data_IF_949900265531
#
_entry.id   IF_949900265531
#
_cell.length_a   1.000
_cell.length_b   1.000
_cell.length_c   1.000
_cell.angle_alpha   90.00
_cell.angle_beta   90.00
_cell.angle_gamma   90.00
#
_symmetry.space_group_name_H-M   'P 1'
#
loop_
_entity.id
_entity.type
_entity.pdbx_description
1 polymer ?
#
# COMPACT_ATOMS: atom_id res chain seq x y z
N UNK A 1 25.99 -1.24 -16.83
CA UNK A 1 24.84 -0.66 -17.31
C UNK A 1 24.42 -0.47 -18.52
N UNK A 2 24.75 -1.31 -20.13
CA UNK A 2 24.95 -1.16 -21.44
C UNK A 2 23.41 -1.10 -21.98
N UNK A 3 23.09 0.53 -22.24
CA UNK A 3 21.46 0.93 -22.48
C UNK A 3 21.56 0.52 -24.03
N UNK A 4 20.27 0.32 -24.76
CA UNK A 4 20.47 0.65 -26.43
C UNK A 4 21.22 1.44 -26.57
N UNK A 5 21.93 0.95 -28.11
CA UNK A 5 22.63 1.86 -28.89
C UNK A 5 21.73 2.61 -29.42
N UNK A 6 20.69 3.18 -29.23
CA UNK A 6 19.93 4.01 -30.40
C UNK A 6 18.60 4.03 -29.85
N UNK A 7 18.46 5.30 -29.63
CA UNK A 7 16.71 5.65 -29.23
C UNK A 7 16.40 6.87 -30.71
N UNK A 8 15.02 6.31 -30.65
CA UNK A 8 14.19 7.64 -31.41
C UNK A 8 13.72 8.71 -30.45
N UNK A 9 14.11 9.97 -31.17
CA UNK A 9 13.76 11.06 -30.35
C UNK A 9 12.57 11.26 -30.36
N UNK A 10 11.90 11.96 -29.33
CA UNK A 10 10.54 12.49 -29.39
C UNK A 10 10.07 13.32 -30.73
N UNK A 11 11.33 14.14 -30.89
CA UNK A 11 10.96 15.32 -31.94
C UNK A 11 11.10 14.46 -33.17
N UNK A 12 11.03 13.06 -33.39
CA UNK A 12 11.22 12.42 -34.70
C UNK A 12 9.88 11.75 -34.56
N UNK A 13 9.26 11.25 -33.28
CA UNK A 13 8.27 10.72 -33.54
C UNK A 13 6.80 11.99 -33.66
N UNK A 14 7.13 12.83 -33.35
CA UNK A 14 6.15 13.64 -33.11
C UNK A 14 6.00 14.50 -34.77
N UNK A 15 7.12 14.13 -35.83
CA UNK A 15 7.41 14.99 -37.01
C UNK A 15 5.79 14.40 -37.78
N UNK A 16 5.21 15.27 -38.45
CA UNK A 16 3.97 14.76 -39.12
C UNK A 16 4.62 14.15 -40.28
N UNK A 17 5.96 13.74 -41.18
CA UNK A 17 5.70 12.86 -41.96
C UNK A 17 6.89 11.65 -41.57
N UNK A 18 6.86 11.68 -39.97
CA UNK A 18 7.58 10.87 -39.74
C UNK A 18 7.11 9.16 -39.96
N UNK A 19 6.28 9.04 -39.92
CA UNK A 19 5.29 7.70 -40.63
C UNK A 19 5.24 6.73 -39.08
N UNK A 20 5.42 7.58 -38.12
CA UNK A 20 5.21 7.05 -36.98
C UNK A 20 3.88 7.02 -36.32
N UNK A 21 3.17 8.46 -36.16
CA UNK A 21 2.18 8.70 -35.82
C UNK A 21 0.99 8.52 -37.51
N UNK A 22 -0.36 7.88 -36.45
CA UNK A 22 -1.32 7.87 -37.44
C UNK A 22 -2.71 8.33 -36.79
N UNK A 23 -3.20 9.64 -37.38
CA UNK A 23 -4.39 10.38 -36.75
C UNK A 23 -3.98 10.15 -35.10
N UNK A 24 -2.47 11.06 -34.76
CA UNK A 24 -1.54 10.93 -33.69
C UNK A 24 -1.48 10.04 -32.54
N UNK A 25 -2.01 8.76 -32.96
CA UNK A 25 -1.44 7.46 -32.37
C UNK A 25 -0.59 6.82 -32.62
N UNK A 26 0.43 6.79 -31.63
CA UNK A 26 1.51 5.14 -31.71
C UNK A 26 1.52 4.07 -31.22
N UNK A 27 1.29 2.72 -32.48
CA UNK A 27 0.96 1.64 -32.14
C UNK A 27 3.07 1.52 -31.59
N UNK A 28 3.27 1.03 -30.61
CA UNK A 28 4.36 0.04 -30.42
C UNK A 28 4.05 -1.57 -30.24
N UNK A 29 5.00 -2.08 -31.35
CA UNK A 29 5.27 -3.84 -31.34
C UNK A 29 6.23 -4.21 -30.59
N UNK A 30 5.92 -5.10 -29.64
CA UNK A 30 7.43 -5.55 -28.82
C UNK A 30 7.48 -7.06 -29.19
N UNK A 31 8.00 -7.32 -29.77
CA UNK A 31 8.71 -9.09 -29.85
C UNK A 31 8.97 -9.47 -28.84
N UNK A 32 8.55 -10.52 -28.25
CA UNK A 32 9.74 -11.27 -27.40
C UNK A 32 9.64 -12.79 -27.56
N UNK A 33 11.05 -13.07 -28.05
CA UNK A 33 11.61 -14.09 -27.97
C UNK A 33 11.66 -15.19 -26.54
N UNK A 34 11.02 -16.14 -26.71
CA UNK A 34 11.38 -16.83 -25.50
C UNK A 34 12.50 -18.30 -25.98
N UNK A 35 13.79 -17.51 -25.64
CA UNK A 35 14.76 -18.54 -26.11
C UNK A 35 14.61 -19.62 -24.81
N UNK A 36 14.71 -20.84 -24.76
CA UNK A 36 14.28 -22.02 -24.47
C UNK A 36 14.76 -22.09 -23.10
N UNK A 37 13.72 -22.52 -22.44
CA UNK A 37 13.62 -22.09 -20.81
C UNK A 37 14.79 -23.82 -20.51
N UNK A 38 16.61 -23.02 -19.91
CA UNK A 38 17.38 -23.66 -19.52
C UNK A 38 17.33 -23.93 -17.77
N UNK A 39 16.42 -24.95 -17.75
CA UNK A 39 16.26 -24.95 -15.80
C UNK A 39 14.81 -25.41 -15.34
N UNK A 40 14.61 -26.37 -15.34
CA UNK A 40 13.66 -27.01 -14.29
C UNK A 40 13.92 -26.51 -13.08
N UNK A 41 13.47 -25.31 -12.93
CA UNK A 41 13.21 -24.30 -11.45
C UNK A 41 13.06 -25.59 -10.33
N UNK A 42 13.61 -26.08 -9.67
CA UNK A 42 13.72 -27.25 -8.69
C UNK A 42 13.50 -26.81 -7.30
N UNK A 43 13.10 -25.24 -7.38
CA UNK A 43 12.69 -24.82 -6.56
C UNK A 43 11.47 -25.00 -6.05
N UNK A 44 10.75 -25.68 -5.47
CA UNK A 44 9.50 -25.82 -5.67
C UNK A 44 8.53 -24.79 -5.73
N UNK A 45 7.95 -24.67 -6.59
CA UNK A 45 6.81 -23.75 -7.44
C UNK A 45 6.31 -24.52 -6.15
N UNK A 46 5.90 -23.43 -5.11
CA UNK A 46 5.00 -23.71 -4.12
C UNK A 46 3.65 -22.66 -4.66
N UNK A 47 2.93 -23.37 -4.66
CA UNK A 47 1.98 -23.46 -5.94
C UNK A 47 1.07 -22.13 -5.00
N UNK A 48 1.37 -21.01 -4.78
CA UNK A 48 0.61 -20.18 -3.72
C UNK A 48 -0.82 -19.99 -4.15
N UNK A 49 -1.61 -21.39 -3.83
CA UNK A 49 -2.70 -21.50 -3.73
C UNK A 49 -4.03 -20.15 -3.85
N UNK A 50 -4.15 -19.92 -4.58
CA UNK A 50 -4.60 -18.63 -5.09
C UNK A 50 -5.98 -18.68 -5.68
N UNK A 51 -6.82 -18.31 -4.65
CA UNK A 51 -8.26 -18.24 -4.56
C UNK A 51 -9.01 -17.22 -5.24
N UNK A 52 -9.67 -17.63 -6.03
CA UNK A 52 -10.23 -15.82 -6.77
C UNK A 52 -11.72 -15.90 -5.18
N UNK A 53 -11.79 -14.98 -4.89
CA UNK A 53 -12.67 -14.67 -3.92
C UNK A 53 -13.17 -13.03 -4.06
N UNK A 54 -14.95 -13.25 -5.08
CA UNK A 54 -15.73 -11.71 -5.19
C UNK A 54 -14.33 -10.76 -6.33
N UNK A 55 -13.65 -12.01 -7.59
CA UNK A 55 -12.41 -11.03 -8.44
C UNK A 55 -11.45 -10.59 -7.95
N UNK A 56 -10.88 -11.13 -6.35
CA UNK A 56 -10.04 -11.06 -6.24
C UNK A 56 -8.99 -12.13 -5.86
N UNK A 57 -8.19 -12.22 -6.31
CA UNK A 57 -6.90 -13.03 -6.30
C UNK A 57 -6.60 -13.26 -4.89
N UNK A 58 -6.52 -14.20 -4.24
CA UNK A 58 -5.96 -13.97 -2.64
C UNK A 58 -5.40 -15.63 -2.39
N UNK A 59 -4.20 -15.28 -1.47
CA UNK A 59 -4.06 -16.19 -1.55
C UNK A 59 -4.79 -17.10 -0.15
N UNK A 60 -4.40 -18.42 -0.49
CA UNK A 60 -5.11 -19.57 0.68
C UNK A 60 -5.33 -19.22 2.22
N UNK A 61 -3.90 -18.52 2.47
CA UNK A 61 -3.46 -17.91 4.19
C UNK A 61 -4.55 -16.83 4.22
N UNK A 62 -4.92 -15.86 3.44
CA UNK A 62 -5.93 -14.69 3.89
C UNK A 62 -6.82 -14.63 3.40
N UNK A 63 -7.60 -16.08 2.83
CA UNK A 63 -9.02 -16.21 2.43
C UNK A 63 -9.93 -15.88 3.72
N UNK A 64 -9.52 -16.44 4.86
CA UNK A 64 -10.65 -16.17 6.39
C UNK A 64 -10.68 -15.11 6.49
N UNK A 65 -9.47 -14.56 6.59
CA UNK A 65 -9.49 -12.87 6.77
C UNK A 65 -10.47 -11.79 5.65
N UNK A 66 -10.00 -12.37 4.22
CA UNK A 66 -10.74 -11.62 3.88
C UNK A 66 -12.05 -11.29 3.61
N UNK A 67 -12.66 -13.01 3.75
CA UNK A 67 -13.88 -13.37 3.81
C UNK A 67 -14.76 -12.84 5.13
N UNK A 68 -14.23 -12.40 6.17
CA UNK A 68 -14.81 -11.65 7.40
C UNK A 68 -14.66 -10.41 7.18
N UNK A 69 -14.00 -9.64 6.67
CA UNK A 69 -13.83 -8.53 5.68
C UNK A 69 -15.15 -7.84 4.75
N UNK A 70 -15.65 -8.92 4.18
CA UNK A 70 -16.45 -8.71 3.04
C UNK A 70 -17.69 -9.30 3.76
N UNK A 71 -17.79 -10.09 4.83
CA UNK A 71 -19.07 -10.36 5.50
C UNK A 71 -19.38 -9.00 6.63
N UNK A 72 -18.67 -8.46 7.24
CA UNK A 72 -18.38 -7.51 7.65
C UNK A 72 -18.84 -6.10 7.05
N UNK A 73 -18.08 -5.61 5.76
CA UNK A 73 -18.77 -4.65 4.68
C UNK A 73 -18.78 -5.45 3.44
N UNK A 74 -19.89 -5.60 3.16
CA UNK A 74 -20.58 -6.11 2.04
C UNK A 74 -20.10 -5.50 1.10
N UNK A 75 -20.28 -3.88 1.29
CA UNK A 75 -20.42 -2.67 -0.03
C UNK A 75 -19.01 -2.37 -0.25
N UNK A 76 -17.89 -2.77 0.31
CA UNK A 76 -16.33 -2.32 0.88
C UNK A 76 -16.25 -2.02 -0.43
N UNK A 77 -16.14 -2.86 -1.73
CA UNK A 77 -15.59 -3.02 -3.20
C UNK A 77 -16.85 -2.21 -4.17
N UNK A 78 -18.22 -1.43 -3.91
CA UNK A 78 -19.23 -1.69 -4.70
C UNK A 78 -18.69 -0.65 -5.83
N UNK A 79 -18.10 0.58 -5.28
CA UNK A 79 -17.73 1.33 -6.64
C UNK A 79 -16.61 1.34 -7.31
N UNK A 80 -15.72 -0.19 -6.81
CA UNK A 80 -14.71 -0.20 -7.39
C UNK A 80 -14.57 -0.89 -8.93
N UNK A 81 -13.77 0.41 -9.53
CA UNK A 81 -13.90 0.14 -11.21
C UNK A 81 -12.83 -0.27 -11.82
N UNK A 82 -11.58 -0.56 -11.22
CA UNK A 82 -10.21 -1.65 -11.63
C UNK A 82 -11.11 -2.66 -11.92
N UNK A 83 -10.74 -3.37 -12.98
CA UNK A 83 -11.33 -4.44 -13.24
C UNK A 83 -9.73 -5.46 -13.65
N UNK A 84 -8.29 -4.92 -13.89
CA UNK A 84 -6.96 -5.21 -13.73
C UNK A 84 -7.14 -6.40 -11.96
N UNK A 85 -6.58 -7.67 -12.49
CA UNK A 85 -6.92 -8.37 -11.21
C UNK A 85 -5.71 -8.30 -10.39
N UNK A 86 -4.71 -8.04 -10.62
CA UNK A 86 -3.33 -7.67 -10.19
C UNK A 86 -3.27 -6.03 -8.99
N UNK A 87 -3.86 -5.39 -9.97
CA UNK A 87 -4.12 -4.14 -9.35
C UNK A 87 -5.38 -4.45 -7.73
N UNK A 88 -6.76 -5.30 -7.84
CA UNK A 88 -7.40 -5.60 -7.44
C UNK A 88 -6.98 -6.23 -6.27
N UNK A 89 -5.98 -7.17 -6.42
CA UNK A 89 -5.19 -7.78 -5.73
C UNK A 89 -4.01 -6.50 -4.54
N UNK A 90 -3.58 -5.84 -5.05
CA UNK A 90 -2.54 -4.90 -4.53
C UNK A 90 -3.45 -4.14 -3.60
N UNK A 91 -4.38 -3.65 -3.96
CA UNK A 91 -5.74 -2.85 -3.27
C UNK A 91 -6.05 -3.72 -2.04
N UNK A 92 -6.66 -5.16 -2.09
CA UNK A 92 -7.11 -5.90 -1.18
C UNK A 92 -5.68 -6.28 -0.23
N UNK A 93 -4.30 -6.32 -0.65
CA UNK A 93 -3.30 -6.54 0.24
C UNK A 93 -3.19 -5.06 1.17
N UNK A 94 -3.24 -4.11 0.39
CA UNK A 94 -3.30 -2.96 1.00
C UNK A 94 -4.76 -2.55 2.59
N UNK A 95 -5.65 -3.00 2.05
CA UNK A 95 -6.73 -3.01 2.93
C UNK A 95 -6.09 -4.01 4.03
N UNK A 96 -5.83 -4.88 4.22
CA UNK A 96 -5.14 -6.19 5.02
C UNK A 96 -4.39 -5.52 6.03
N UNK A 97 -3.74 -4.81 5.52
CA UNK A 97 -2.16 -3.83 6.17
C UNK A 97 -2.29 -3.05 7.15
N UNK A 98 -4.31 -2.33 6.42
CA UNK A 98 -4.36 -1.46 7.32
C UNK A 98 -4.97 -1.69 8.47
N UNK A 99 -6.02 -2.88 8.45
CA UNK A 99 -6.48 -3.41 9.55
C UNK A 99 -5.43 -4.27 10.04
N UNK A 100 -4.24 -4.85 10.07
CA UNK A 100 -3.34 -5.18 10.68
C UNK A 100 -2.82 -4.20 12.11
N UNK A 101 -2.67 -2.95 11.06
CA UNK A 101 -1.75 -1.53 12.06
C UNK A 101 -3.34 -1.50 13.01
N UNK A 102 -4.35 -1.07 12.34
CA UNK A 102 -5.39 -1.08 14.14
C UNK A 102 -6.10 -2.04 14.62
N UNK A 103 -5.52 -3.65 14.58
CA UNK A 103 -5.36 -4.25 15.41
C UNK A 103 -3.93 -4.24 16.21
N UNK A 104 -3.04 -3.51 16.11
CA UNK A 104 -1.42 -3.42 17.11
C UNK A 104 -2.01 -2.48 18.03
N UNK A 105 -1.53 -2.53 19.18
CA UNK A 105 -1.39 -1.42 20.47
C UNK A 105 -0.72 -0.29 19.91
N UNK A 106 -1.56 0.52 21.01
CA UNK A 106 -1.33 2.24 19.94
C UNK A 106 0.31 3.05 20.37
N UNK A 107 0.70 2.13 21.24
CA UNK A 107 2.35 1.99 21.91
C UNK A 107 3.22 1.83 20.62
N UNK A 108 2.75 0.54 19.89
CA UNK A 108 3.32 -0.15 19.31
C UNK A 108 3.24 0.72 17.56
N UNK A 109 2.35 1.68 17.74
CA UNK A 109 2.24 2.23 16.25
C UNK A 109 3.06 3.19 16.04
N UNK A 110 4.00 3.67 15.07
CA UNK A 110 4.97 4.46 15.24
C UNK A 110 4.21 5.46 14.17
N UNK A 111 4.80 7.03 14.27
CA UNK A 111 4.75 8.13 13.49
C UNK A 111 4.33 8.32 12.09
N UNK A 112 5.18 7.35 11.79
CA UNK A 112 5.67 7.03 10.13
C UNK A 112 4.44 5.79 9.92
N UNK A 113 4.07 4.82 10.39
CA UNK A 113 3.59 4.25 10.25
C UNK A 113 1.53 4.96 9.77
N UNK A 114 1.44 5.66 10.92
CA UNK A 114 0.44 6.51 10.97
C UNK A 114 0.44 7.20 9.33
N UNK A 115 1.39 7.78 8.67
CA UNK A 115 1.15 8.96 7.68
C UNK A 115 1.60 8.12 6.87
N UNK A 116 2.21 7.21 6.35
CA UNK A 116 2.07 5.74 5.36
C UNK A 116 0.56 5.09 5.50
N UNK A 117 0.20 4.80 6.49
CA UNK A 117 -1.14 4.49 6.62
C UNK A 117 -2.60 5.23 6.03
N UNK A 118 -2.73 6.42 6.56
CA UNK A 118 -3.22 7.13 5.72
C UNK A 118 -3.42 7.65 3.91
N UNK A 119 -1.67 7.56 3.54
CA UNK A 119 -1.80 7.45 2.41
C UNK A 119 -1.98 6.54 1.21
N UNK A 120 -1.68 5.33 2.21
CA UNK A 120 -2.45 4.19 1.83
C UNK A 120 -4.12 4.36 1.37
N UNK A 121 -4.34 4.47 2.82
CA UNK A 121 -6.13 4.72 2.63
C UNK A 121 -6.23 5.97 1.78
N UNK A 122 -6.22 6.88 1.51
CA UNK A 122 -6.40 7.92 0.63
C UNK A 122 -6.16 7.07 -0.96
N UNK A 123 -5.25 6.17 -1.07
CA UNK A 123 -4.92 5.57 -2.34
C UNK A 123 -6.13 4.81 -3.20
N UNK A 124 -6.47 3.81 -1.68
CA UNK A 124 -7.69 3.31 -2.02
C UNK A 124 -8.82 3.36 -2.12
N UNK A 125 -8.88 4.27 -1.70
CA UNK A 125 -10.41 5.27 -1.22
C UNK A 125 -10.52 5.82 -2.75
N UNK A 126 -9.40 6.48 -3.63
CA UNK A 126 -9.67 7.26 -4.44
C UNK A 126 -9.70 5.55 -5.86
N UNK A 127 -9.47 4.10 -5.30
CA UNK A 127 -9.53 3.27 -6.43
C UNK A 127 -11.28 2.96 -6.30
N UNK A 128 -11.84 3.60 -5.56
CA UNK A 128 -13.74 3.01 -5.45
C UNK A 128 -14.01 2.46 -4.26
N UNK A 129 -13.14 2.24 -3.53
CA UNK A 129 -13.31 1.41 -1.96
C UNK A 129 -14.03 2.23 -1.08
N UNK A 130 -14.58 1.95 -0.55
CA UNK A 130 -15.97 2.44 0.61
C UNK A 130 -14.90 2.25 2.35
N UNK A 131 -14.52 2.85 2.43
CA UNK A 131 -13.65 2.68 4.00
C UNK A 131 -14.17 4.14 5.11
N UNK A 132 -15.11 4.41 5.06
CA UNK A 132 -15.11 5.44 5.73
C UNK A 132 -15.19 4.91 7.38
N UNK A 133 -15.41 3.15 7.62
CA UNK A 133 -15.63 3.00 9.15
C UNK A 133 -13.64 3.13 8.95
N UNK A 134 -13.18 2.56 8.38
CA UNK A 134 -11.13 2.31 8.31
C UNK A 134 -10.84 3.72 8.84
N UNK A 135 -11.37 4.97 8.38
CA UNK A 135 -10.78 6.46 8.24
C UNK A 135 -11.26 6.64 9.44
N UNK A 136 -12.47 6.32 10.17
CA UNK A 136 -12.64 6.75 11.40
C UNK A 136 -11.97 5.57 12.36
N UNK A 137 -11.33 4.92 12.16
CA UNK A 137 -10.76 4.04 13.02
C UNK A 137 -9.49 4.40 13.03
N UNK A 138 -9.06 4.40 12.15
CA UNK A 138 -7.17 4.97 11.46
C UNK A 138 -7.07 6.68 12.82
N UNK A 139 -8.14 7.37 12.37
CA UNK A 139 -8.10 8.53 13.36
C UNK A 139 -8.21 8.32 14.56
N UNK A 140 -9.20 7.53 15.20
CA UNK A 140 -9.36 7.15 16.47
C UNK A 140 -7.75 6.71 17.29
N UNK A 141 -7.46 5.79 16.42
CA UNK A 141 -6.05 4.95 16.60
C UNK A 141 -4.88 6.36 17.00
N UNK A 142 -4.70 6.59 15.96
CA UNK A 142 -3.89 8.41 16.11
C UNK A 142 -4.45 9.14 16.73
N UNK A 143 -5.36 9.48 17.71
CA UNK A 143 -5.83 9.97 18.62
C UNK A 143 -5.64 9.62 19.99
N UNK A 144 -6.33 8.10 20.07
CA UNK A 144 -5.34 7.64 21.75
C UNK A 144 -3.83 7.90 21.70
N UNK A 145 -2.90 7.39 20.15
CA UNK A 145 -1.97 7.46 20.41
C UNK A 145 -1.02 9.06 20.54
N UNK A 146 -1.73 9.60 20.35
CA UNK A 146 -1.17 11.45 20.53
C UNK A 146 -1.22 11.25 22.28
N UNK A 147 -2.15 11.36 22.71
CA UNK A 147 -2.49 11.18 24.06
C UNK A 147 -1.91 10.81 24.99
N UNK A 148 -1.42 9.29 24.56
CA UNK A 148 -0.56 8.56 25.47
C UNK A 148 0.93 9.77 25.76
N UNK A 149 1.92 9.96 24.04
CA UNK A 149 2.41 10.39 23.94
C UNK A 149 2.50 12.06 24.63
N UNK A 150 1.68 12.79 24.82
CA UNK A 150 1.52 13.79 25.85
C UNK A 150 1.70 13.62 27.13
N UNK A 151 0.81 11.79 27.54
CA UNK A 151 0.96 11.99 29.31
C UNK A 151 2.18 11.33 29.16
N UNK A 152 3.71 10.79 28.08
CA UNK A 152 4.42 10.24 29.07
C UNK A 152 5.79 11.69 28.48
N UNK A 153 5.08 12.60 27.97
CA UNK A 153 6.14 13.74 27.68
C UNK A 153 5.71 15.20 29.02
N UNK A 154 4.68 14.36 29.84
CA UNK A 154 4.41 15.20 31.05
C UNK A 154 4.91 14.92 32.16
N UNK A 155 4.97 13.30 32.07
CA UNK A 155 6.03 12.98 32.91
C UNK A 155 7.52 12.71 32.76
N UNK A 156 7.91 12.79 31.79
CA UNK A 156 9.05 13.14 31.93
C UNK A 156 9.20 14.60 31.96
N UNK A 157 8.67 15.95 31.88
CA UNK A 157 9.06 17.45 32.37
C UNK A 157 8.98 17.56 33.82
N UNK A 158 7.83 16.26 34.81
CA UNK A 158 8.17 16.98 35.56
C UNK A 158 9.47 16.23 36.21
N UNK A 159 9.81 14.60 35.98
CA UNK A 159 10.98 14.43 36.30
C UNK A 159 12.05 15.34 36.35
N UNK A 160 11.94 16.18 35.03
CA UNK A 160 13.03 16.80 34.59
C UNK A 160 13.21 18.27 35.97
N UNK A 161 12.08 18.95 36.14
CA UNK A 161 12.22 19.65 37.01
C UNK A 161 12.53 19.47 38.64
N UNK A 162 11.95 17.90 38.60
CA UNK A 162 12.78 17.19 39.97
C UNK A 162 14.44 17.65 40.18
N UNK A 163 14.46 17.06 38.57
CA UNK A 163 16.11 16.73 38.76
C UNK A 163 16.73 18.18 38.79
N UNK A 164 16.34 19.34 38.28
CA UNK A 164 17.13 20.64 38.36
C UNK A 164 16.66 21.04 39.42
N UNK A 165 15.84 20.93 39.94
CA UNK A 165 15.68 21.79 41.78
C UNK A 165 16.41 20.76 42.35
N UNK A 166 17.27 19.33 42.55
CA UNK A 166 18.23 19.00 43.11
C UNK A 166 19.16 19.14 42.42
N UNK A 167 19.58 20.09 41.06
CA UNK A 167 21.19 20.56 40.94
C UNK A 167 20.92 22.23 41.25
N UNK A 168 20.53 22.80 41.64
CA UNK A 168 20.26 24.17 42.24
C UNK A 168 20.31 24.03 43.18
N UNK A 169 19.79 23.26 44.17
CA UNK A 169 20.19 22.90 46.12
C UNK A 169 21.35 23.15 46.18
N UNK A 170 22.61 21.85 45.05
CA UNK A 170 24.32 21.56 45.25
C UNK A 170 25.24 23.00 44.99
N UNK A 171 24.16 24.00 44.69
CA UNK A 171 25.31 24.95 44.09
C UNK A 171 25.12 26.68 45.31
#
# INVERSE_FOLDING_TARGET
>A
MQGFQSMIRLSDLNARDSGFLVNGELKIVAEVDVLEVVGELDVPVVATDVVDINGFQVLASQVESVNILFEKYPNIASNVRVKNSHLRTTYLNILLSLTEILSKSPEEISNSDMVEAYSALSFVINAGFKLDWLEKALKEACEIRIKEIEEKLSVLTEKRADMDALLNSLK
#
